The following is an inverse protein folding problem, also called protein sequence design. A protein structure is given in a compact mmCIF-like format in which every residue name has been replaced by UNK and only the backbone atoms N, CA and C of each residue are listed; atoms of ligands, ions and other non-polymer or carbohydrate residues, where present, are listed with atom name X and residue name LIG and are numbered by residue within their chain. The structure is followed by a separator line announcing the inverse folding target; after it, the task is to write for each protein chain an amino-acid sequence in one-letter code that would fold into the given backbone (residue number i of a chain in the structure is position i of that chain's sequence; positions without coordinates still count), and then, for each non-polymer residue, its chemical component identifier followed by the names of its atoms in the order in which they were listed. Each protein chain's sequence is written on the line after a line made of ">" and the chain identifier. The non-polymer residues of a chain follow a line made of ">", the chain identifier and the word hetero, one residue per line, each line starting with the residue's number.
data_IF_030219495223
#
_entry.id   IF_030219495223
#
_cell.length_a   1.000
_cell.length_b   1.000
_cell.length_c   1.000
_cell.angle_alpha   90.00
_cell.angle_beta   90.00
_cell.angle_gamma   90.00
#
_symmetry.space_group_name_H-M   'P 1'
#
loop_
_entity.id
_entity.type
_entity.pdbx_description
1 polymer ?
#
# COMPACT_ATOMS: atom_id res chain seq x y z
N UNK A 1 17.82 -1.61 -8.22
CA UNK A 1 17.21 -0.70 -8.98
C UNK A 1 16.20 -1.14 -9.04
N UNK A 2 15.99 -2.73 -9.05
CA UNK A 2 14.68 -3.45 -9.17
C UNK A 2 13.24 -3.02 -8.56
N UNK A 3 13.73 -2.73 -7.12
CA UNK A 3 12.87 -2.56 -6.36
C UNK A 3 11.99 -1.16 -6.05
N UNK A 4 12.77 -0.26 -6.79
CA UNK A 4 12.66 1.30 -6.92
C UNK A 4 11.48 1.46 -8.20
N UNK A 5 12.27 0.53 -9.15
CA UNK A 5 10.89 0.31 -10.39
C UNK A 5 10.02 -0.42 -10.12
N UNK A 6 9.81 -1.17 -9.33
CA UNK A 6 8.55 -2.16 -8.89
C UNK A 6 7.65 -1.53 -8.17
N UNK A 7 8.37 -0.40 -6.97
CA UNK A 7 7.56 0.31 -6.11
C UNK A 7 6.62 1.73 -7.04
N UNK A 8 7.11 2.16 -8.11
CA UNK A 8 7.11 2.86 -8.86
C UNK A 8 5.75 2.35 -10.23
N UNK A 9 6.28 1.47 -10.52
CA UNK A 9 4.92 0.79 -11.44
C UNK A 9 3.86 0.37 -10.41
N UNK A 10 4.40 -0.27 -9.19
CA UNK A 10 2.82 -0.56 -8.33
C UNK A 10 2.03 0.81 -7.79
N UNK A 11 3.06 1.77 -7.83
CA UNK A 11 2.18 3.06 -7.75
C UNK A 11 1.90 3.68 -8.98
N UNK A 12 2.16 3.32 -9.72
CA UNK A 12 1.31 4.11 -11.14
C UNK A 12 -0.02 2.88 -11.41
N UNK A 13 0.21 1.68 -11.62
CA UNK A 13 -0.74 1.07 -11.37
C UNK A 13 -2.11 0.98 -10.17
N UNK A 14 -1.96 1.30 -8.87
CA UNK A 14 -2.20 1.57 -7.84
C UNK A 14 -3.46 2.29 -7.73
N UNK A 15 -2.66 3.68 -8.27
CA UNK A 15 -3.07 4.98 -8.80
C UNK A 15 -4.64 4.64 -9.72
N UNK A 16 -4.08 3.97 -10.77
CA UNK A 16 -4.87 4.26 -11.68
C UNK A 16 -6.37 3.30 -11.57
N UNK A 17 -6.13 2.26 -10.41
CA UNK A 17 -7.07 1.51 -10.35
C UNK A 17 -7.70 2.04 -9.10
N UNK A 18 -7.00 2.32 -8.04
CA UNK A 18 -7.82 3.02 -6.63
C UNK A 18 -8.51 4.26 -7.05
N UNK A 19 -8.50 5.15 -8.52
CA UNK A 19 -9.42 6.38 -9.19
C UNK A 19 -10.36 5.78 -9.72
N UNK A 20 -10.76 4.19 -10.25
CA UNK A 20 -11.47 3.76 -10.59
C UNK A 20 -12.45 2.97 -9.57
N UNK A 21 -11.92 2.42 -8.50
CA UNK A 21 -12.30 2.22 -7.26
C UNK A 21 -13.52 3.15 -6.59
N UNK A 22 -12.32 4.50 -6.20
CA UNK A 22 -12.84 5.79 -5.58
C UNK A 22 -14.33 6.09 -6.35
N UNK A 23 -14.33 6.30 -7.83
CA UNK A 23 -15.43 6.67 -8.71
C UNK A 23 -16.52 5.78 -8.52
N UNK A 24 -16.28 4.64 -8.04
CA UNK A 24 -17.33 3.27 -8.08
C UNK A 24 -18.01 3.18 -6.78
N UNK A 25 -16.92 3.45 -5.49
CA UNK A 25 -17.67 3.31 -4.32
C UNK A 25 -17.23 3.97 -3.41
N UNK A 26 -17.14 5.39 -3.60
CA UNK A 26 -16.72 6.54 -2.70
C UNK A 26 -15.32 6.09 -1.90
N UNK A 27 -15.98 6.37 -0.26
CA UNK A 27 -15.25 5.93 0.77
C UNK A 27 -15.18 4.87 1.35
N UNK A 28 -16.11 3.64 0.98
CA UNK A 28 -15.81 2.37 0.88
C UNK A 28 -14.71 1.76 0.24
N UNK A 29 -14.34 2.39 -0.84
CA UNK A 29 -13.52 1.89 -1.64
C UNK A 29 -12.16 1.79 -0.48
N UNK A 30 -11.95 2.89 -0.34
CA UNK A 30 -10.80 3.17 1.21
C UNK A 30 -10.53 2.54 1.83
N UNK A 31 -11.62 1.48 2.50
CA UNK A 31 -11.20 0.22 3.74
C UNK A 31 -11.03 -1.22 2.70
N UNK A 32 -11.58 -1.26 1.63
CA UNK A 32 -11.70 -2.54 0.76
C UNK A 32 -10.74 -2.71 -0.94
N UNK A 33 -11.47 -2.29 -1.67
CA UNK A 33 -10.86 -2.19 -2.90
C UNK A 33 -9.54 -1.55 -3.20
N UNK A 34 -9.15 -0.27 -2.50
CA UNK A 34 -8.30 0.32 -2.40
C UNK A 34 -7.06 -0.94 -1.71
N UNK A 35 -7.23 -1.11 -0.52
CA UNK A 35 -5.94 -1.39 0.21
C UNK A 35 -5.61 -3.37 -0.36
N UNK A 36 -6.52 -3.47 -1.59
CA UNK A 36 -6.53 -4.98 -2.32
C UNK A 36 -5.49 -4.68 -3.73
N UNK A 37 -6.16 -3.47 -4.15
CA UNK A 37 -4.93 -2.86 -4.99
C UNK A 37 -3.68 -2.89 -4.65
N UNK A 38 -3.48 -2.27 -3.86
CA UNK A 38 -2.30 -1.89 -3.70
C UNK A 38 -1.34 -3.09 -3.19
N UNK A 39 -1.81 -3.54 -2.32
CA UNK A 39 -0.85 -4.71 -1.76
C UNK A 39 -1.08 -6.05 -3.30
N UNK A 40 -1.92 -6.52 -3.62
CA UNK A 40 -1.62 -6.75 -5.02
C UNK A 40 -0.49 -6.62 -6.18
N UNK A 41 -0.78 -4.82 -6.33
CA UNK A 41 -0.08 -4.56 -6.86
C UNK A 41 1.63 -4.58 -6.78
N UNK A 42 1.64 -4.32 -5.86
CA UNK A 42 2.97 -3.83 -4.99
C UNK A 42 4.06 -5.43 -4.76
N UNK A 43 2.75 -6.35 -4.57
CA UNK A 43 3.68 -7.60 -4.18
C UNK A 43 4.11 -8.69 -5.70
N UNK A 44 2.95 -8.08 -6.55
CA UNK A 44 3.00 -9.04 -7.64
C UNK A 44 4.61 -8.38 -8.57
N UNK A 45 4.16 -7.21 -8.83
CA UNK A 45 5.33 -6.27 -9.49
C UNK A 45 6.52 -6.57 -8.82
N UNK A 46 6.88 -6.36 -7.61
CA UNK A 46 7.89 -7.23 -7.28
C UNK A 46 8.41 -8.57 -7.36
N UNK A 47 7.53 -9.47 -7.37
CA UNK A 47 7.56 -11.19 -7.95
C UNK A 47 8.20 -10.68 -9.17
N UNK A 48 7.28 -10.36 -10.19
CA UNK A 48 7.51 -10.87 -11.35
C UNK A 48 9.01 -9.83 -11.75
N UNK A 49 9.31 -8.85 -11.34
CA UNK A 49 10.27 -8.18 -11.38
C UNK A 49 11.76 -8.76 -10.61
N UNK A 50 11.40 -9.93 -9.95
CA UNK A 50 12.41 -9.97 -8.79
C UNK A 50 12.84 -9.28 -7.68
N UNK A 51 11.91 -8.31 -7.14
CA UNK A 51 12.70 -7.48 -6.45
C UNK A 51 12.43 -8.10 -5.24
N UNK A 52 12.58 -7.21 -4.17
CA UNK A 52 12.11 -7.39 -2.98
C UNK A 52 11.13 -6.88 -2.84
N UNK A 53 10.21 -7.26 -1.91
CA UNK A 53 8.44 -7.08 -1.69
C UNK A 53 8.98 -5.93 -0.37
N UNK A 54 9.60 -5.91 0.45
CA UNK A 54 9.41 -4.95 1.42
C UNK A 54 10.26 -3.68 1.14
N UNK A 55 11.20 -3.98 0.14
CA UNK A 55 11.81 -2.67 -0.36
C UNK A 55 10.58 -1.73 -1.39
N UNK A 56 10.03 -2.76 -2.20
CA UNK A 56 9.15 -2.17 -3.30
C UNK A 56 8.21 -1.95 -2.55
N UNK A 57 7.66 -2.19 -1.33
CA UNK A 57 6.31 -2.00 -0.57
C UNK A 57 7.08 -0.67 -0.01
N UNK A 58 8.51 0.11 0.61
CA UNK A 58 9.07 1.17 1.14
C UNK A 58 8.97 2.81 -0.41
N UNK A 59 9.25 2.01 -0.98
CA UNK A 59 9.20 2.59 -2.70
C UNK A 59 7.83 3.32 -2.74
N UNK A 60 6.92 2.41 -2.89
CA UNK A 60 5.63 2.53 -2.94
C UNK A 60 5.03 3.82 -1.94
N UNK A 61 5.51 3.75 -0.72
CA UNK A 61 4.75 4.70 0.36
C UNK A 61 6.09 5.78 0.36
N UNK A 62 6.91 5.95 -0.27
CA UNK A 62 7.49 7.04 -0.43
C UNK A 62 6.70 7.68 -1.60
N UNK A 63 6.57 7.43 -2.18
CA UNK A 63 5.85 7.61 -3.78
C UNK A 63 4.57 8.51 -3.06
N UNK A 64 3.35 7.56 -2.16
CA UNK A 64 2.60 8.48 -1.43
C UNK A 64 2.72 9.52 -0.49
N UNK A 65 4.34 9.02 0.22
CA UNK A 65 4.18 10.32 1.11
C UNK A 65 5.22 11.68 0.58
N UNK A 66 5.46 11.37 -1.07
CA UNK A 66 5.66 12.75 -1.69
C UNK A 66 4.78 13.40 -2.62
N UNK A 67 3.70 12.67 -2.68
CA UNK A 67 2.73 13.22 -3.01
C UNK A 67 1.20 14.01 -2.37
N UNK A 68 1.25 13.08 -0.86
CA UNK A 68 1.02 14.12 0.08
C UNK A 68 1.15 15.20 0.64
N UNK A 69 3.03 14.90 0.89
CA UNK A 69 4.18 16.37 0.90
C UNK A 69 3.33 17.67 -0.15
N UNK A 70 3.63 17.05 -1.88
CA UNK A 70 2.93 18.17 -2.60
C UNK A 70 1.70 18.11 -2.70
N UNK A 71 0.71 17.55 -2.15
CA UNK A 71 -0.56 17.60 -1.97
C UNK A 71 -1.11 19.66 -1.04
N UNK A 72 -2.21 19.33 -0.80
CA UNK A 72 -2.76 20.31 -0.09
C UNK A 72 -3.07 20.59 1.52
N UNK A 73 -2.43 19.41 1.54
CA UNK A 73 -2.87 19.29 3.15
C UNK A 73 -1.21 19.53 3.88
N UNK A 74 -0.34 19.09 3.33
CA UNK A 74 1.25 19.08 3.69
C UNK A 74 1.49 18.36 5.10
N UNK A 75 1.13 17.30 5.34
CA UNK A 75 1.08 17.23 6.88
C UNK A 75 2.79 15.72 7.09
N UNK A 76 3.85 16.36 7.08
CA UNK A 76 5.15 15.96 7.45
C UNK A 76 4.49 14.55 8.24
N UNK A 77 3.42 14.31 9.58
CA UNK A 77 4.05 13.34 10.30
C UNK A 77 3.14 11.88 9.24
N UNK A 78 1.92 12.49 8.67
CA UNK A 78 1.03 11.40 7.70
C UNK A 78 1.88 10.89 6.92
N UNK A 79 3.07 11.72 6.00
CA UNK A 79 3.58 11.10 5.36
C UNK A 79 4.36 10.25 5.43
N UNK A 80 5.46 10.79 6.61
CA UNK A 80 6.35 9.26 7.50
C UNK A 80 5.52 7.89 7.68
N UNK A 81 4.33 8.45 8.21
CA UNK A 81 3.51 7.24 8.73
C UNK A 81 2.81 6.40 7.66
N UNK A 82 2.80 7.05 6.42
CA UNK A 82 2.49 5.95 5.20
C UNK A 82 3.94 5.09 4.78
N UNK A 83 5.40 5.73 4.50
CA UNK A 83 6.14 5.11 4.05
C UNK A 83 6.14 3.65 4.81
N UNK A 84 5.84 4.02 7.03
CA UNK A 84 6.53 3.01 7.83
C UNK A 84 5.39 1.84 7.60
N UNK A 85 3.61 2.26 7.65
CA UNK A 85 2.72 1.47 7.29
C UNK A 85 2.76 0.55 6.52
N UNK A 86 3.22 0.88 5.04
CA UNK A 86 3.57 0.30 4.02
C UNK A 86 4.81 -0.92 4.28
N UNK A 87 5.82 -0.68 4.54
CA UNK A 87 7.10 -1.25 4.95
C UNK A 87 6.82 -2.19 6.32
N UNK A 88 5.44 -1.99 7.06
CA UNK A 88 4.94 -3.02 7.31
C UNK A 88 4.18 -4.18 7.44
N UNK A 89 3.51 -3.82 6.12
CA UNK A 89 2.76 -4.27 5.07
C UNK A 89 3.54 -5.44 4.57
N UNK A 90 4.62 -5.02 4.10
CA UNK A 90 5.48 -5.59 2.69
C UNK A 90 6.13 -6.71 3.91
N UNK A 91 6.70 -6.72 5.06
CA UNK A 91 6.97 -7.30 6.64
C UNK A 91 6.24 -7.97 6.71
N UNK A 92 5.03 -7.87 7.12
CA UNK A 92 3.59 -8.81 6.59
C UNK A 92 3.78 -10.21 5.46
N UNK A 93 3.30 -9.58 4.38
CA UNK A 93 3.51 -10.21 3.32
C UNK A 93 4.77 -11.32 3.33
N UNK A 94 5.78 -10.83 3.36
CA UNK A 94 7.17 -11.53 3.44
C UNK A 94 7.25 -12.71 4.54
N UNK A 95 6.55 -12.08 6.00
CA UNK A 95 6.65 -13.18 7.18
C UNK A 95 5.77 -14.48 6.94
N UNK A 96 4.79 -14.30 6.36
CA UNK A 96 3.25 -14.76 6.57
C UNK A 96 3.58 -16.23 4.94
N UNK A 97 3.96 -15.40 3.74
CA UNK A 97 4.35 -16.13 2.70
C UNK A 97 5.48 -16.65 3.08
N UNK A 98 6.28 -16.52 3.87
CA UNK A 98 8.01 -17.98 4.12
C UNK A 98 7.46 -18.86 4.72
N UNK A 99 6.61 -18.37 5.94
CA UNK A 99 6.02 -19.36 6.87
C UNK A 99 4.93 -20.69 6.42
N UNK A 100 3.90 -19.77 5.57
CA UNK A 100 2.94 -21.20 4.91
C UNK A 100 3.11 -21.37 3.72
N UNK A 101 4.39 -20.88 3.04
CA UNK A 101 4.78 -20.86 1.91
C UNK A 101 3.99 -20.48 0.47
N UNK A 102 2.94 -19.45 0.66
CA UNK A 102 1.59 -18.89 0.39
C UNK A 102 1.92 -17.37 0.01
N UNK A 103 2.49 -17.47 -1.43
CA UNK A 103 2.42 -15.65 -1.55
C UNK A 103 0.89 -15.19 -1.42
N UNK A 104 -0.17 -15.76 -1.79
CA UNK A 104 -1.40 -15.28 -1.47
C UNK A 104 -1.85 -15.19 -0.39
N UNK A 105 -1.58 -15.74 0.30
CA UNK A 105 -2.13 -16.00 2.30
C UNK A 105 -1.12 -14.51 2.93
N UNK A 106 0.35 -14.29 2.08
CA UNK A 106 1.00 -13.31 2.92
C UNK A 106 -0.03 -11.69 2.05
N UNK A 107 -0.38 -11.77 0.96
CA UNK A 107 -0.63 -10.77 0.34
C UNK A 107 -2.55 -10.32 0.81
N UNK A 108 -3.00 -11.57 1.10
CA UNK A 108 -4.33 -11.44 1.96
C UNK A 108 -4.16 -10.76 3.22
N UNK A 109 -3.05 -11.62 4.12
CA UNK A 109 -2.55 -11.00 5.56
C UNK A 109 -2.07 -9.34 5.37
N UNK A 110 -1.19 -8.59 4.63
CA UNK A 110 -1.80 -7.41 4.15
C UNK A 110 -2.92 -6.73 4.14
N UNK A 111 -3.53 -7.24 3.32
CA UNK A 111 -4.81 -6.50 2.61
C UNK A 111 -5.36 -6.12 4.21
N UNK A 112 -5.57 -7.37 4.62
CA UNK A 112 -6.56 -7.14 6.26
C UNK A 112 -5.99 -6.03 7.17
N UNK A 113 -4.92 -6.01 7.38
CA UNK A 113 -4.24 -5.07 8.19
C UNK A 113 -4.08 -3.49 7.53
N UNK A 114 -3.80 -3.28 6.15
CA UNK A 114 -3.98 -2.43 5.69
C UNK A 114 -5.46 -1.88 5.62
N UNK A 115 -6.68 -2.37 6.12
CA UNK A 115 -7.74 -2.08 5.81
C UNK A 115 -8.49 -1.74 6.85
N UNK A 116 -7.50 -2.06 7.67
CA UNK A 116 -7.83 -1.85 9.10
C UNK A 116 -7.02 -0.68 9.30
N UNK A 117 -5.57 -0.40 8.75
CA UNK A 117 -5.07 0.95 9.51
C UNK A 117 -6.29 2.21 8.60
N UNK A 118 -6.06 1.93 7.29
CA UNK A 118 -7.48 2.43 6.91
C UNK A 118 -8.67 3.04 7.50
N UNK A 119 -8.59 2.40 8.12
CA UNK A 119 -10.29 2.49 9.07
C UNK A 119 -9.92 2.96 10.19
N UNK A 120 -8.74 2.84 11.07
CA UNK A 120 -7.87 3.58 12.28
C UNK A 120 -8.07 5.11 11.16
N UNK A 121 -7.25 5.25 10.26
CA UNK A 121 -7.03 6.70 10.00
C UNK A 121 -8.36 7.34 9.92
N UNK A 122 -8.95 6.76 8.97
CA UNK A 122 -10.32 7.66 8.77
C UNK A 122 -11.76 8.29 9.81
N UNK A 123 -11.20 7.08 10.92
CA UNK A 123 -11.82 7.26 12.07
C UNK A 123 -11.28 8.34 13.20
N UNK A 124 -10.12 8.39 12.94
CA UNK A 124 -9.14 9.39 13.69
C UNK A 124 -9.37 11.04 13.14
N UNK A 125 -9.57 10.58 11.75
CA UNK A 125 -9.83 12.16 11.05
C UNK A 125 -11.37 12.84 11.12
N UNK A 126 -12.03 11.86 11.04
CA UNK A 126 -13.57 12.03 11.36
C UNK A 126 -13.63 12.69 12.83
N UNK A 127 -12.95 12.29 13.41
CA UNK A 127 -13.07 13.20 15.57
C UNK A 127 -12.38 14.62 14.93
N UNK A 128 -11.96 15.17 14.46
CA UNK A 128 -11.38 16.46 14.28
C UNK A 128 -11.96 17.01 13.45
#
# INVERSE_FOLDING_TARGET
>A
MRDLAAGLLAAAIAFAANRLFLRAQGCLAMISAVPLAEEVAKTMVAFWLGGAVVYTHLAFGLTEAVLDWCGKSKRLPASALAIAAHGAFGLVTVKVSRETGSLGLGILSAVIIHAAWNMAMLYRTAKR
#
